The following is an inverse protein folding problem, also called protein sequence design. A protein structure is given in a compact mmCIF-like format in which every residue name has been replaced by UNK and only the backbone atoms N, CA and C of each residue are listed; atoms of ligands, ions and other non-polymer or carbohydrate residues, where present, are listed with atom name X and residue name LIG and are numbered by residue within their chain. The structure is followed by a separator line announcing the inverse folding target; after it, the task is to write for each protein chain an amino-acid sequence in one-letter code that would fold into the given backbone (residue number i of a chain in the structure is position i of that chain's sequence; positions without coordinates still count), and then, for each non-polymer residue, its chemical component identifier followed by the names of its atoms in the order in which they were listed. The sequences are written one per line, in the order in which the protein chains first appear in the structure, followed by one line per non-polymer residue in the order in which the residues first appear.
data_IF_465342338185
#
_entry.id   IF_465342338185
#
_cell.length_a   1.000
_cell.length_b   1.000
_cell.length_c   1.000
_cell.angle_alpha   90.00
_cell.angle_beta   90.00
_cell.angle_gamma   90.00
#
_symmetry.space_group_name_H-M   'P 1'
#
loop_
_entity.id
_entity.type
_entity.pdbx_description
1 polymer ?
#
# COMPACT_ATOMS: atom_id res chain seq x y z
N UNK A 1 20.64 -18.87 29.86
CA UNK A 1 21.48 -17.93 28.95
C UNK A 1 21.21 -18.18 27.68
N UNK A 2 19.82 -17.93 27.23
CA UNK A 2 18.79 -17.82 25.77
C UNK A 2 18.12 -16.51 25.80
N UNK A 3 18.58 -15.58 26.11
CA UNK A 3 17.61 -14.49 25.92
C UNK A 3 18.21 -13.52 25.06
N UNK A 4 19.51 -14.05 24.54
CA UNK A 4 20.33 -12.83 24.18
C UNK A 4 19.62 -13.04 21.84
N UNK A 5 19.06 -14.00 21.75
CA UNK A 5 19.40 -14.60 19.87
C UNK A 5 18.53 -13.90 19.60
N UNK A 6 16.97 -13.55 20.26
CA UNK A 6 15.96 -13.23 19.53
C UNK A 6 16.27 -11.78 18.97
N UNK A 7 17.16 -10.86 19.33
CA UNK A 7 17.26 -9.47 18.84
C UNK A 7 18.43 -9.67 17.66
N UNK A 8 18.48 -10.34 16.79
CA UNK A 8 19.67 -10.56 16.18
C UNK A 8 19.57 -10.64 14.88
N UNK A 9 18.37 -9.99 14.64
CA UNK A 9 18.24 -10.03 12.55
C UNK A 9 19.27 -9.30 11.95
N UNK A 10 19.93 -10.15 11.34
CA UNK A 10 21.84 -9.83 10.28
C UNK A 10 21.52 -8.66 10.01
N UNK A 11 22.60 -7.71 10.47
CA UNK A 11 22.86 -6.26 10.55
C UNK A 11 22.11 -6.63 8.51
N UNK A 12 22.68 -6.78 7.44
CA UNK A 12 22.32 -6.66 6.30
C UNK A 12 21.06 -6.93 6.19
N UNK A 13 20.00 -7.65 7.04
CA UNK A 13 18.15 -7.49 6.29
C UNK A 13 17.57 -6.28 7.09
N UNK A 14 17.88 -5.97 8.26
CA UNK A 14 17.52 -4.33 8.28
C UNK A 14 18.60 -3.74 7.87
N UNK A 15 19.29 -3.51 7.87
CA UNK A 15 19.80 -2.17 6.37
C UNK A 15 18.41 -2.20 5.62
N UNK A 16 18.80 -3.31 4.59
CA UNK A 16 17.91 -3.61 3.55
C UNK A 16 16.45 -2.94 3.64
N UNK A 17 15.49 -3.75 5.03
CA UNK A 17 14.36 -3.76 4.78
C UNK A 17 14.77 -1.97 5.31
N UNK A 18 14.94 -0.92 5.63
CA UNK A 18 15.19 0.05 5.98
C UNK A 18 15.35 1.43 5.24
N UNK A 19 16.09 0.43 4.30
CA UNK A 19 16.10 1.71 3.13
C UNK A 19 14.77 1.81 2.45
N UNK A 20 14.61 0.27 2.01
CA UNK A 20 13.00 0.01 1.12
C UNK A 20 11.86 0.98 1.82
N UNK A 21 11.94 0.61 3.33
CA UNK A 21 10.89 1.29 3.82
C UNK A 21 11.00 3.16 3.51
N UNK A 22 12.07 3.55 3.59
CA UNK A 22 12.60 5.13 3.09
C UNK A 22 12.29 4.84 1.75
N UNK A 23 12.66 4.94 0.74
CA UNK A 23 12.03 4.82 -0.65
C UNK A 23 10.93 4.61 -0.61
N UNK A 24 9.69 3.69 0.34
CA UNK A 24 8.82 3.65 0.25
C UNK A 24 8.06 5.50 0.82
N UNK A 25 8.32 5.76 1.86
CA UNK A 25 7.75 6.69 2.07
C UNK A 25 7.91 7.95 1.51
N UNK A 26 9.31 8.26 0.67
CA UNK A 26 9.81 9.23 0.03
C UNK A 26 8.72 8.98 -1.37
N UNK A 27 8.45 8.17 -1.95
CA UNK A 27 7.66 7.51 -3.29
C UNK A 27 5.81 8.40 -2.61
N UNK A 28 5.53 7.95 -1.44
CA UNK A 28 4.40 8.22 -1.12
C UNK A 28 4.39 9.77 -0.76
N UNK A 29 5.21 10.37 0.31
CA UNK A 29 5.14 11.41 0.45
C UNK A 29 5.36 12.62 -1.01
N UNK A 30 6.44 12.21 -2.12
CA UNK A 30 6.13 12.47 -3.49
C UNK A 30 5.00 12.60 -4.04
N UNK A 31 4.21 11.51 -4.13
CA UNK A 31 2.85 11.95 -4.71
C UNK A 31 2.07 12.87 -3.99
N UNK A 32 2.22 13.50 -2.76
CA UNK A 32 1.02 14.68 -2.03
C UNK A 32 2.05 15.83 -2.37
N UNK A 33 3.41 16.03 -2.74
CA UNK A 33 4.24 16.94 -2.81
C UNK A 33 4.13 17.60 -4.11
N UNK A 34 4.15 16.18 -5.62
CA UNK A 34 4.19 17.06 -6.85
C UNK A 34 2.64 18.09 -6.88
N UNK A 35 1.59 17.64 -6.69
CA UNK A 35 0.08 18.20 -6.67
C UNK A 35 0.52 20.00 -6.29
N UNK A 36 1.23 20.12 -5.04
CA UNK A 36 0.92 20.99 -4.08
C UNK A 36 2.09 21.91 -5.68
N UNK A 37 3.19 21.26 -5.31
CA UNK A 37 4.36 22.28 -6.31
C UNK A 37 4.12 22.64 -7.41
N UNK A 38 3.17 21.82 -8.19
CA UNK A 38 1.97 21.70 -9.29
C UNK A 38 1.41 23.30 -9.33
N UNK A 39 0.67 23.56 -8.31
CA UNK A 39 0.11 24.58 -7.99
C UNK A 39 -1.82 23.97 -8.06
N UNK A 40 -1.79 23.19 -8.25
CA UNK A 40 -2.99 21.86 -8.33
C UNK A 40 -4.00 21.94 -6.70
N UNK A 41 -3.20 22.19 -6.18
CA UNK A 41 -3.93 21.78 -4.63
C UNK A 41 -3.23 22.63 -3.68
N UNK A 42 -3.29 23.18 -3.03
CA UNK A 42 -3.11 23.94 -1.88
C UNK A 42 -2.42 23.48 -1.24
N UNK A 43 -2.51 22.24 -0.82
CA UNK A 43 -2.43 21.36 0.71
C UNK A 43 -3.31 20.37 0.98
N UNK A 44 -2.83 19.23 1.77
CA UNK A 44 -3.00 17.75 2.37
C UNK A 44 -3.43 18.15 3.59
N UNK A 45 -4.19 17.83 4.53
CA UNK A 45 -4.27 17.38 5.54
C UNK A 45 -4.83 16.04 6.07
N UNK A 46 -4.29 15.29 6.89
CA UNK A 46 -5.02 14.55 7.30
C UNK A 46 -5.63 14.18 8.41
N UNK A 47 -7.09 13.62 7.82
CA UNK A 47 -8.38 13.64 8.28
C UNK A 47 -8.17 12.86 10.04
N UNK A 48 -8.52 13.69 11.17
CA UNK A 48 -7.77 12.89 12.51
C UNK A 48 -8.88 11.70 12.34
N UNK A 49 -10.28 11.31 11.75
CA UNK A 49 -10.68 9.94 11.68
C UNK A 49 -9.55 8.58 11.00
N UNK A 50 -9.31 9.26 10.11
CA UNK A 50 -8.49 8.49 8.95
C UNK A 50 -7.14 7.94 10.29
N UNK A 51 -6.44 8.97 10.64
CA UNK A 51 -5.29 8.84 11.48
C UNK A 51 -5.54 7.85 12.82
N UNK A 52 -6.52 8.27 13.93
CA UNK A 52 -7.17 7.71 14.59
C UNK A 52 -7.36 5.67 14.01
N UNK A 53 -8.29 5.92 13.31
CA UNK A 53 -8.37 4.25 12.75
C UNK A 53 -7.18 3.83 12.08
N UNK A 54 -5.92 4.38 11.76
CA UNK A 54 -4.73 3.87 11.07
C UNK A 54 -3.83 3.93 12.38
N UNK A 55 -4.00 4.71 13.41
CA UNK A 55 -2.98 4.36 14.58
C UNK A 55 -3.79 2.84 15.86
N UNK A 56 -5.28 3.14 15.94
CA UNK A 56 -5.53 2.46 16.36
C UNK A 56 -5.51 0.19 15.71
N UNK A 57 -5.63 0.27 14.42
CA UNK A 57 -5.20 -1.20 13.50
C UNK A 57 -3.66 -1.16 14.00
N UNK A 58 -2.80 -0.01 13.99
CA UNK A 58 -1.31 -0.17 14.05
C UNK A 58 -0.95 -0.81 15.84
N UNK A 59 -1.92 0.22 16.14
CA UNK A 59 -1.51 -0.40 17.76
C UNK A 59 -2.11 -2.56 18.10
N UNK A 60 -3.60 -2.46 17.38
CA UNK A 60 -3.98 -3.95 17.88
C UNK A 60 -3.08 -5.26 17.44
N UNK A 61 -2.58 -4.72 16.21
CA UNK A 61 -1.20 -5.67 15.39
C UNK A 61 -0.40 -5.58 16.38
N UNK A 62 0.45 -4.48 16.89
CA UNK A 62 1.83 -4.14 18.03
C UNK A 62 1.77 -5.01 18.31
N UNK A 63 0.68 -5.17 19.56
CA UNK A 63 0.13 -6.44 21.06
C UNK A 63 0.76 -7.54 20.91
N UNK A 64 0.93 -8.34 19.86
CA UNK A 64 1.29 -9.21 19.30
C UNK A 64 2.62 -10.02 18.90
N UNK A 65 3.44 -8.53 18.89
CA UNK A 65 4.95 -8.53 18.40
C UNK A 65 5.97 -8.45 19.36
N UNK A 66 6.94 -9.07 19.42
CA UNK A 66 8.29 -8.74 20.15
C UNK A 66 8.47 -7.39 20.67
N UNK A 67 8.26 -6.80 19.60
CA UNK A 67 8.33 -5.22 20.16
C UNK A 67 7.36 -4.65 20.92
N UNK A 68 6.36 -5.31 21.26
CA UNK A 68 5.65 -4.85 22.61
C UNK A 68 5.81 -5.35 24.08
N UNK A 69 6.79 -6.56 24.13
CA UNK A 69 6.71 -7.41 25.41
C UNK A 69 8.76 -6.74 25.77
N UNK A 70 9.48 -5.97 25.09
CA UNK A 70 11.05 -5.35 24.91
C UNK A 70 10.62 -4.00 25.95
N UNK A 71 11.03 -3.31 26.70
CA UNK A 71 11.35 -2.06 26.48
C UNK A 71 12.44 -1.54 26.19
N UNK A 72 11.67 -1.24 25.04
CA UNK A 72 11.77 -0.32 23.57
C UNK A 72 11.99 1.17 23.44
N UNK A 73 12.76 1.52 23.07
CA UNK A 73 13.58 2.93 22.57
C UNK A 73 12.22 3.47 21.44
N UNK A 74 11.19 2.69 21.26
CA UNK A 74 10.02 3.01 20.42
C UNK A 74 8.70 3.17 21.42
N UNK A 75 9.00 2.88 22.30
CA UNK A 75 7.86 3.31 23.43
C UNK A 75 7.56 4.92 23.75
N UNK A 76 6.74 5.31 23.91
CA UNK A 76 6.38 6.70 24.51
C UNK A 76 5.97 6.50 25.94
N UNK A 77 7.23 7.16 26.76
CA UNK A 77 7.18 7.58 28.15
C UNK A 77 7.13 6.36 28.94
N UNK A 78 7.34 4.74 28.94
CA UNK A 78 7.33 3.87 29.66
C UNK A 78 7.26 2.41 29.11
N UNK A 79 7.56 1.06 29.54
CA UNK A 79 7.18 0.03 29.09
C UNK A 79 5.60 0.27 28.70
N UNK A 80 4.46 0.48 29.35
CA UNK A 80 3.19 0.71 28.42
C UNK A 80 2.82 1.57 27.44
N UNK A 81 4.04 2.48 27.47
CA UNK A 81 3.33 3.36 26.57
C UNK A 81 3.37 2.57 24.91
N UNK A 82 2.21 3.68 24.12
CA UNK A 82 2.42 3.48 22.36
C UNK A 82 3.16 3.56 22.04
N UNK A 83 3.06 2.32 21.09
CA UNK A 83 4.72 2.08 20.31
C UNK A 83 4.72 2.98 18.91
N UNK A 84 5.40 4.02 18.60
CA UNK A 84 5.45 5.03 17.48
C UNK A 84 6.28 4.93 16.22
N UNK A 85 7.14 3.69 16.15
CA UNK A 85 7.82 4.33 15.73
C UNK A 85 8.56 2.27 14.45
N UNK A 86 7.66 1.58 15.12
CA UNK A 86 7.52 0.35 14.22
C UNK A 86 6.25 -0.22 13.50
N UNK A 87 6.52 -0.59 12.72
CA UNK A 87 5.76 -1.17 11.62
C UNK A 87 5.20 -2.99 11.74
N UNK A 88 3.83 -3.24 11.90
CA UNK A 88 3.41 -4.58 12.39
C UNK A 88 3.52 -5.36 10.89
N UNK A 89 4.14 -5.23 10.45
CA UNK A 89 3.94 -6.43 9.31
C UNK A 89 5.18 -6.50 8.14
N UNK A 90 5.24 -7.36 7.42
CA UNK A 90 6.15 -7.33 6.91
C UNK A 90 6.28 -6.31 5.77
N UNK A 91 7.48 -6.37 5.43
CA UNK A 91 7.95 -5.32 4.36
C UNK A 91 7.22 -5.12 3.02
N UNK A 92 7.10 -5.99 2.55
CA UNK A 92 5.78 -6.16 1.07
C UNK A 92 4.68 -5.70 1.60
N UNK A 93 3.89 -5.45 2.67
CA UNK A 93 2.47 -4.98 2.91
C UNK A 93 3.01 -3.43 3.03
N UNK A 94 3.85 -3.36 3.61
CA UNK A 94 4.30 -1.60 4.07
C UNK A 94 4.36 -1.15 2.79
N UNK A 95 5.22 -1.81 1.54
CA UNK A 95 5.27 -1.54 0.34
C UNK A 95 4.07 -1.86 -0.56
N UNK A 96 2.88 -2.25 -0.07
CA UNK A 96 1.75 -2.60 -0.84
C UNK A 96 0.72 -1.32 -0.12
N UNK A 97 0.65 -1.10 0.80
CA UNK A 97 0.11 0.05 1.89
C UNK A 97 0.60 1.34 1.19
N UNK A 98 2.20 1.73 0.98
CA UNK A 98 2.60 2.96 0.52
C UNK A 98 2.82 3.47 -1.43
N UNK A 99 2.28 2.19 -1.65
CA UNK A 99 2.14 2.48 -3.48
C UNK A 99 1.37 3.62 -3.76
N UNK A 100 0.07 3.90 -3.19
CA UNK A 100 -0.32 5.27 -3.58
C UNK A 100 -1.07 5.93 -2.01
N UNK A 101 -1.55 7.04 -1.77
CA UNK A 101 -2.34 8.22 -0.84
C UNK A 101 -3.74 7.68 -1.46
N UNK A 102 -4.43 6.83 -0.06
CA UNK A 102 -5.83 7.10 0.16
C UNK A 102 -6.33 8.40 -0.51
N UNK A 103 -6.45 9.32 -0.86
CA UNK A 103 -7.35 10.67 -0.83
C UNK A 103 -8.20 10.93 -0.29
N UNK A 104 -8.95 9.90 0.41
CA UNK A 104 -10.18 10.12 1.00
C UNK A 104 -9.94 10.31 2.66
N UNK A 105 -8.71 10.17 2.86
CA UNK A 105 -8.51 10.21 4.28
C UNK A 105 -7.75 11.38 4.53
N UNK A 106 -7.90 12.49 3.66
CA UNK A 106 -7.18 13.71 3.25
C UNK A 106 -8.26 14.90 3.11
N UNK A 107 -8.25 15.68 3.89
CA UNK A 107 -8.90 17.08 3.53
C UNK A 107 -8.24 18.12 2.49
N UNK A 108 -8.18 18.51 1.68
CA UNK A 108 -7.63 18.90 0.06
C UNK A 108 -8.29 19.89 0.39
N UNK A 109 -7.83 21.38 0.41
CA UNK A 109 -7.32 22.68 0.22
C UNK A 109 -7.63 22.92 -1.43
N UNK A 110 -8.10 23.66 -2.50
CA UNK A 110 -7.57 24.06 -3.32
C UNK A 110 -7.74 22.73 -4.47
N UNK A 111 -8.29 21.74 -4.43
CA UNK A 111 -7.59 20.80 -5.56
C UNK A 111 -9.09 20.59 -6.09
N UNK A 112 -10.05 21.13 -6.31
CA UNK A 112 -11.45 20.76 -7.06
C UNK A 112 -11.38 19.73 -7.84
N UNK A 113 -10.48 20.66 -9.32
CA UNK A 113 -10.18 20.39 -10.59
C UNK A 113 -9.56 19.42 -10.99
N UNK A 114 -8.18 18.94 -9.92
CA UNK A 114 -7.61 17.95 -10.11
C UNK A 114 -7.91 16.87 -9.13
N UNK A 115 -9.38 16.93 -8.31
CA UNK A 115 -9.83 15.89 -7.74
C UNK A 115 -10.92 15.19 -8.92
N UNK A 116 -11.33 16.05 -9.52
CA UNK A 116 -12.30 15.59 -11.07
C UNK A 116 -11.05 15.05 -12.01
N UNK A 117 -10.29 15.68 -12.48
CA UNK A 117 -9.83 15.28 -13.21
C UNK A 117 -8.94 13.57 -13.00
N UNK A 118 -8.93 13.26 -11.70
CA UNK A 118 -8.14 12.27 -10.98
C UNK A 118 -9.43 11.20 -11.28
N UNK A 119 -10.19 11.37 -10.61
CA UNK A 119 -12.04 10.79 -10.87
C UNK A 119 -11.84 10.07 -12.15
N UNK A 120 -11.71 11.13 -12.82
CA UNK A 120 -12.08 10.90 -14.71
C UNK A 120 -10.83 10.14 -14.94
N UNK A 121 -9.68 10.23 -14.86
CA UNK A 121 -8.70 9.07 -14.90
C UNK A 121 -8.86 7.56 -14.37
N UNK A 122 -9.16 8.08 -13.12
CA UNK A 122 -9.00 6.52 -12.42
C UNK A 122 -10.45 5.92 -13.00
N UNK A 123 -11.58 6.44 -13.68
CA UNK A 123 -13.07 5.92 -14.04
C UNK A 123 -12.24 4.79 -15.25
N UNK A 124 -11.47 5.79 -16.74
CA UNK A 124 -11.26 5.65 -17.95
C UNK A 124 -9.73 4.49 -18.24
N UNK A 125 -9.33 4.36 -16.57
CA UNK A 125 -8.45 3.34 -16.53
C UNK A 125 -9.30 2.01 -16.19
N UNK A 126 -10.32 2.40 -15.32
CA UNK A 126 -10.97 0.76 -14.86
C UNK A 126 -11.36 0.38 -15.76
N UNK A 127 -12.41 1.49 -17.14
CA UNK A 127 -13.01 1.15 -18.40
C UNK A 127 -12.11 0.32 -19.28
N UNK A 128 -11.24 0.84 -18.95
CA UNK A 128 -9.90 -0.22 -20.06
C UNK A 128 -9.20 -1.55 -19.92
N UNK A 129 -9.54 -1.75 -18.10
CA UNK A 129 -9.20 -3.03 -17.42
C UNK A 129 -10.13 -3.68 -17.74
N UNK A 130 -11.10 -3.31 -17.81
CA UNK A 130 -12.84 -4.06 -18.00
C UNK A 130 -12.71 -4.63 -19.36
N UNK A 131 -12.55 -3.58 -20.20
CA UNK A 131 -12.58 -3.91 -21.97
C UNK A 131 -11.02 -5.09 -22.17
N UNK A 132 -9.92 -4.62 -21.66
CA UNK A 132 -8.89 -5.74 -22.11
C UNK A 132 -9.27 -6.87 -21.74
N UNK A 133 -10.10 -7.18 -20.20
CA UNK A 133 -10.25 -8.60 -19.96
C UNK A 133 -11.03 -9.33 -20.66
N UNK A 134 -12.35 -8.32 -21.09
CA UNK A 134 -13.53 -8.74 -22.18
C UNK A 134 -12.93 -9.06 -23.67
N UNK A 135 -11.64 -8.70 -23.82
CA UNK A 135 -11.08 -8.86 -25.46
C UNK A 135 -10.41 -9.79 -24.46
N UNK A 136 -9.78 -10.47 -23.99
CA UNK A 136 -8.79 -11.53 -23.85
C UNK A 136 -9.77 -12.97 -23.63
N UNK A 137 -11.06 -12.30 -22.76
CA UNK A 137 -11.93 -13.84 -22.53
C UNK A 137 -12.80 -14.39 -24.19
N UNK A 138 -12.88 -13.32 -24.76
CA UNK A 138 -13.78 -13.34 -26.17
C UNK A 138 -12.20 -14.16 -27.03
N UNK A 139 -11.36 -13.77 -26.67
CA UNK A 139 -10.42 -14.69 -27.62
C UNK A 139 -10.00 -15.90 -27.52
N UNK A 140 -9.55 -16.08 -25.90
CA UNK A 140 -9.70 -17.92 -25.55
C UNK A 140 -10.72 -18.57 -26.01
N UNK A 141 -12.18 -17.93 -25.53
CA UNK A 141 -13.18 -18.85 -26.45
C UNK A 141 -12.95 -19.14 -27.72
N UNK A 142 -12.39 -18.29 -28.44
CA UNK A 142 -12.02 -18.41 -30.02
C UNK A 142 -11.58 -19.54 -30.37
N UNK A 143 -10.43 -19.71 -29.23
CA UNK A 143 -9.36 -20.58 -29.59
C UNK A 143 -10.19 -21.83 -29.32
N UNK A 144 -10.81 -22.60 -28.11
CA UNK A 144 -11.72 -23.40 -27.52
C UNK A 144 -11.86 -24.04 -28.55
N UNK A 145 -13.16 -23.28 -29.46
CA UNK A 145 -14.04 -23.45 -30.62
C UNK A 145 -13.71 -23.98 -31.71
N UNK A 146 -12.16 -23.38 -31.76
CA UNK A 146 -11.36 -23.92 -33.21
C UNK A 146 -10.88 -25.29 -32.93
N UNK A 147 -10.14 -25.00 -31.79
CA UNK A 147 -9.63 -26.19 -31.47
C UNK A 147 -10.67 -27.77 -31.38
N UNK A 148 -11.66 -27.16 -31.05
CA UNK A 148 -13.00 -28.68 -30.73
C UNK A 148 -13.69 -28.57 -32.55
N UNK A 149 -13.62 -27.47 -33.09
CA UNK A 149 -13.78 -28.04 -34.77
C UNK A 149 -12.88 -29.02 -35.10
N UNK A 150 -11.38 -28.61 -34.82
CA UNK A 150 -10.13 -29.39 -35.40
C UNK A 150 -10.11 -30.44 -34.61
N UNK A 151 -10.66 -31.27 -33.62
CA UNK A 151 -10.92 -32.27 -33.19
C UNK A 151 -11.72 -33.04 -34.05
N UNK A 152 -13.44 -32.60 -33.86
CA UNK A 152 -14.07 -33.27 -34.31
C UNK A 152 -14.11 -33.58 -36.37
N UNK A 153 -13.01 -32.74 -36.92
CA UNK A 153 -12.63 -32.86 -37.82
C UNK A 153 -11.43 -34.11 -38.34
N UNK A 154 -10.92 -34.55 -37.39
CA UNK A 154 -10.01 -35.61 -37.22
C UNK A 154 -10.60 -37.05 -36.89
N UNK A 155 -12.28 -37.03 -36.23
CA UNK A 155 -12.59 -38.13 -36.06
C UNK A 155 -13.40 -38.35 -37.03
N UNK A 156 -13.73 -37.65 -37.83
CA UNK A 156 -14.60 -37.96 -39.37
C UNK A 156 -13.32 -39.19 -40.39
#
# INVERSE_FOLDING_TARGET
MEESQVCGQTLDSVVVSSLRECTCQIRYTMQLVKPILAGAVRSFAVREEASAKYNSWMQQRLVRTVWNFCNSYYRRESTNGKNFATFPGPVTLFWWLTQSPRYSDYDIVGGERWRRVRKVKGILRAALVVVAIAVVGCAGRGVERAAERAIQMLLL
#
